data_IF_368527262927
#
_entry.id   IF_368527262927
#
_cell.length_a   1.000
_cell.length_b   1.000
_cell.length_c   1.000
_cell.angle_alpha   90.00
_cell.angle_beta   90.00
_cell.angle_gamma   90.00
#
_symmetry.space_group_name_H-M   'P 1'
#
loop_
_entity.id
_entity.type
_entity.pdbx_description
1 polymer ?
#
# COMPACT_ATOMS: atom_id res chain seq x y z
N UNK A 1 -4.47 0.04 6.07
CA UNK A 1 -2.81 -0.66 6.75
C UNK A 1 -1.71 -0.26 6.32
N UNK A 2 -1.07 0.11 6.95
CA UNK A 2 0.48 0.31 6.59
C UNK A 2 1.29 -0.10 7.61
N UNK A 3 2.86 -0.51 7.17
CA UNK A 3 3.60 -0.85 8.21
C UNK A 3 5.07 -0.29 8.13
N UNK A 4 5.50 -0.04 8.90
CA UNK A 4 7.04 0.14 9.01
C UNK A 4 8.06 -0.13 10.01
N UNK A 5 9.12 -1.14 9.87
CA UNK A 5 9.85 -1.15 11.17
C UNK A 5 8.65 -2.14 11.97
N UNK A 6 8.17 -3.01 11.58
CA UNK A 6 7.29 -3.87 12.75
C UNK A 6 6.26 -2.99 13.17
N UNK A 7 6.01 -1.79 13.10
CA UNK A 7 4.56 -0.96 13.83
C UNK A 7 3.58 -0.78 12.88
N UNK A 8 2.74 -1.48 13.13
CA UNK A 8 1.65 -1.62 11.99
C UNK A 8 1.07 -0.46 12.25
N UNK A 9 0.56 0.65 11.12
CA UNK A 9 -0.27 1.61 11.14
C UNK A 9 -1.98 1.61 10.88
N UNK A 10 -3.04 1.59 11.11
CA UNK A 10 -4.06 1.57 10.92
C UNK A 10 -5.24 2.25 11.82
N UNK A 11 -6.03 2.55 11.06
CA UNK A 11 -8.17 3.43 11.87
C UNK A 11 -8.44 2.32 12.10
N UNK A 12 -9.18 2.10 13.13
CA UNK A 12 -10.06 0.85 13.65
C UNK A 12 -11.55 1.16 13.25
N UNK A 13 -12.24 0.29 12.48
CA UNK A 13 -13.53 0.34 11.77
C UNK A 13 -14.28 0.96 12.30
N UNK A 14 -14.39 0.65 13.63
CA UNK A 14 -15.76 1.58 14.22
C UNK A 14 -15.54 2.89 15.04
N UNK A 15 -14.14 3.00 14.84
CA UNK A 15 -14.14 4.78 15.32
C UNK A 15 -14.41 5.86 14.46
N UNK A 16 -15.66 6.28 15.16
CA UNK A 16 -16.00 7.69 15.29
C UNK A 16 -15.27 8.97 15.08
N UNK A 17 -14.21 8.59 15.64
CA UNK A 17 -13.53 9.97 15.91
C UNK A 17 -11.79 9.45 15.01
N UNK A 18 -11.85 9.32 14.19
CA UNK A 18 -10.76 9.01 13.14
C UNK A 18 -9.55 9.18 13.64
N UNK A 19 -8.99 8.51 14.65
CA UNK A 19 -7.49 8.15 15.45
C UNK A 19 -7.18 6.96 14.22
N UNK A 20 -5.54 6.92 15.13
CA UNK A 20 -4.72 6.19 14.21
C UNK A 20 -4.22 5.53 15.54
N UNK A 21 -4.06 4.09 15.08
CA UNK A 21 -3.68 3.25 16.17
C UNK A 21 -2.03 2.89 15.28
N UNK A 22 -1.02 3.03 16.33
CA UNK A 22 0.14 2.40 16.04
C UNK A 22 0.63 0.82 16.75
N UNK A 23 0.86 0.18 16.16
CA UNK A 23 1.09 -1.21 17.22
C UNK A 23 1.76 -1.63 16.98
N UNK A 24 2.80 -2.19 17.56
CA UNK A 24 3.62 -3.09 17.72
C UNK A 24 3.71 -4.58 18.23
N UNK A 25 2.79 -5.34 17.71
CA UNK A 25 2.42 -6.71 18.10
C UNK A 25 3.53 -7.64 18.99
N UNK A 26 4.73 -7.84 18.00
CA UNK A 26 6.05 -8.07 18.73
C UNK A 26 6.20 -7.96 20.28
N UNK A 27 6.51 -7.07 20.54
CA UNK A 27 6.04 -6.27 21.85
C UNK A 27 4.82 -6.10 22.91
N UNK A 28 3.73 -6.21 22.17
CA UNK A 28 2.22 -6.17 22.53
C UNK A 28 1.91 -4.45 23.38
N UNK A 29 3.01 -3.49 22.50
CA UNK A 29 2.60 -2.06 23.06
C UNK A 29 2.46 -1.58 21.90
N UNK A 30 1.27 -0.24 21.93
CA UNK A 30 0.24 1.06 21.01
C UNK A 30 0.65 2.01 21.39
N UNK A 31 0.76 2.71 20.69
CA UNK A 31 0.07 4.38 20.90
C UNK A 31 -0.92 4.69 19.99
N UNK A 32 -1.56 5.72 20.64
CA UNK A 32 -2.76 6.21 19.98
C UNK A 32 -2.72 7.79 19.39
N UNK A 33 -2.78 8.19 18.02
CA UNK A 33 -2.11 9.80 17.65
C UNK A 33 -3.57 10.35 17.40
N UNK A 34 -3.05 11.46 18.21
CA UNK A 34 -4.16 12.54 17.72
C UNK A 34 -5.07 12.23 16.87
N UNK A 35 -6.22 12.63 16.19
CA UNK A 35 -7.09 12.65 14.75
C UNK A 35 -6.51 13.71 14.29
N UNK A 36 -6.25 13.90 13.25
CA UNK A 36 -6.17 15.36 11.81
C UNK A 36 -6.92 16.05 12.42
N UNK A 37 -8.16 16.26 13.45
CA UNK A 37 -9.56 17.13 13.57
C UNK A 37 -10.49 16.68 12.37
N UNK A 38 -11.49 17.70 12.90
CA UNK A 38 -12.96 17.80 11.72
C UNK A 38 -12.60 17.94 10.23
N UNK A 39 -11.37 18.87 10.25
CA UNK A 39 -11.44 18.64 8.49
C UNK A 39 -11.14 17.11 7.56
N UNK A 40 -10.91 16.27 8.68
CA UNK A 40 -10.93 14.57 8.11
C UNK A 40 -12.33 13.56 7.67
N UNK A 41 -13.35 14.14 7.84
CA UNK A 41 -14.64 13.78 8.01
C UNK A 41 -15.39 13.02 6.86
N UNK A 42 -14.29 12.50 5.71
CA UNK A 42 -14.62 11.97 4.38
C UNK A 42 -14.19 10.46 4.16
N UNK A 43 -14.45 9.83 3.43
CA UNK A 43 -14.61 8.24 3.11
C UNK A 43 -13.78 7.91 2.82
N UNK A 44 -12.35 8.31 2.40
CA UNK A 44 -11.29 7.74 1.87
C UNK A 44 -9.68 8.66 1.90
N UNK A 45 -9.51 8.89 3.44
CA UNK A 45 -7.91 9.01 4.39
C UNK A 45 -7.15 8.20 4.24
N UNK A 46 -6.25 8.15 2.99
CA UNK A 46 -4.77 7.33 3.10
C UNK A 46 -4.03 7.39 4.13
N UNK A 47 -4.36 6.81 5.47
CA UNK A 47 -2.60 6.77 6.61
C UNK A 47 -1.73 6.12 6.12
N UNK A 48 -0.31 6.87 6.07
CA UNK A 48 0.34 6.41 5.53
C UNK A 48 1.75 6.24 6.65
N UNK A 49 2.84 5.96 6.77
CA UNK A 49 3.53 5.47 7.67
C UNK A 49 5.18 5.15 7.35
N UNK A 50 6.34 6.08 7.88
CA UNK A 50 7.41 5.77 7.33
C UNK A 50 8.36 6.26 8.35
N UNK A 51 9.73 5.82 8.46
CA UNK A 51 10.93 6.39 9.40
C UNK A 51 11.51 7.78 8.46
N UNK A 52 11.78 8.61 8.76
CA UNK A 52 12.72 9.70 8.58
C UNK A 52 14.02 9.86 9.02
N UNK A 53 14.91 9.30 8.62
CA UNK A 53 16.32 8.99 9.03
C UNK A 53 17.40 10.55 9.22
N UNK A 54 16.69 11.88 8.52
CA UNK A 54 17.46 13.02 9.15
C UNK A 54 17.13 13.61 10.81
N UNK A 55 15.85 13.13 11.10
CA UNK A 55 15.56 13.56 12.23
C UNK A 55 15.26 12.30 13.48
N UNK A 56 15.85 11.34 12.58
CA UNK A 56 15.48 10.13 13.42
C UNK A 56 14.29 9.78 14.63
N UNK A 57 13.45 9.69 13.26
CA UNK A 57 12.31 9.51 14.01
C UNK A 57 10.95 9.07 12.95
N UNK A 58 10.01 8.69 13.61
CA UNK A 58 8.34 8.19 12.38
C UNK A 58 7.78 9.36 11.81
N UNK A 59 7.40 9.48 10.50
CA UNK A 59 6.19 10.42 10.50
C UNK A 59 5.03 9.68 10.45
N UNK A 60 3.51 9.99 10.23
CA UNK A 60 2.57 9.58 9.55
C UNK A 60 1.76 10.62 8.36
N UNK A 61 1.73 10.05 7.43
CA UNK A 61 1.07 11.31 6.36
C UNK A 61 -0.37 10.08 6.46
N UNK A 62 -1.19 11.76 5.85
CA UNK A 62 -2.27 11.08 5.53
C UNK A 62 -2.56 11.84 4.52
N UNK A 63 -3.46 11.52 3.31
CA UNK A 63 -3.74 12.04 2.29
C UNK A 63 -5.15 12.13 2.24
N UNK A 64 -5.57 13.01 2.33
CA UNK A 64 -7.46 13.29 2.45
C UNK A 64 -7.38 14.46 1.45
N UNK A 65 -9.28 14.13 0.61
CA UNK A 65 -9.79 15.33 -0.22
C UNK A 65 -10.27 16.15 0.76
N UNK A 66 -9.97 17.47 0.54
CA UNK A 66 -10.53 18.59 0.81
C UNK A 66 -11.40 19.31 0.47
N UNK A 67 -12.56 19.63 0.73
CA UNK A 67 -13.95 19.99 -0.36
C UNK A 67 -13.38 21.84 -0.01
N UNK A 68 -13.16 22.40 0.56
CA UNK A 68 -12.41 23.50 0.51
C UNK A 68 -11.83 23.81 -0.57
N UNK A 69 -10.53 23.25 -0.73
CA UNK A 69 -9.53 23.05 -1.51
C UNK A 69 -10.22 22.37 -3.26
N UNK A 70 -11.19 21.36 -3.18
CA UNK A 70 -11.87 20.16 -3.98
C UNK A 70 -10.52 19.31 -4.44
N UNK A 71 -9.59 19.22 -3.57
CA UNK A 71 -8.56 18.79 -3.98
C UNK A 71 -7.85 17.56 -3.13
N UNK A 72 -6.69 16.96 -3.12
CA UNK A 72 -6.17 16.18 -2.79
C UNK A 72 -5.15 16.94 -1.77
N UNK A 73 -5.39 16.72 -0.30
CA UNK A 73 -4.41 17.68 0.65
C UNK A 73 -3.34 16.19 1.57
N UNK A 74 -2.26 16.80 1.79
CA UNK A 74 -1.45 15.73 2.69
C UNK A 74 -1.33 16.77 3.84
N UNK A 75 -1.18 16.02 4.65
CA UNK A 75 -1.01 16.12 6.41
C UNK A 75 0.52 15.35 7.42
N UNK A 76 1.06 15.66 7.71
CA UNK A 76 2.44 15.09 8.39
C UNK A 76 2.26 15.34 10.17
N UNK A 77 2.40 14.07 10.66
CA UNK A 77 2.30 14.28 11.28
C UNK A 77 3.55 13.81 12.25
N UNK A 78 4.43 14.42 12.74
CA UNK A 78 5.94 13.57 13.15
C UNK A 78 6.09 12.99 15.07
N UNK A 79 6.11 11.72 15.29
CA UNK A 79 6.12 11.41 16.02
C UNK A 79 6.82 12.11 17.35
N UNK A 80 5.91 12.04 18.55
CA UNK A 80 6.07 12.86 20.15
C UNK A 80 6.25 14.21 19.77
N UNK A 81 5.39 14.91 18.87
CA UNK A 81 4.85 16.00 18.62
C UNK A 81 3.20 16.01 19.01
N UNK A 82 2.51 17.61 19.08
CA UNK A 82 0.90 17.49 19.48
C UNK A 82 0.25 17.63 18.29
N UNK A 83 0.52 17.99 16.88
CA UNK A 83 0.19 18.75 15.59
C UNK A 83 0.31 17.89 14.64
N UNK A 84 -0.85 18.28 13.61
CA UNK A 84 -0.69 17.93 12.23
C UNK A 84 -0.08 18.74 11.66
N UNK A 85 0.17 19.08 10.45
CA UNK A 85 0.95 20.26 9.55
C UNK A 85 0.78 19.93 8.55
N UNK A 86 -0.07 20.56 7.53
CA UNK A 86 -0.14 20.43 6.35
C UNK A 86 0.95 20.88 5.55
N UNK A 87 1.45 20.79 4.22
CA UNK A 87 2.31 20.08 3.46
C UNK A 87 2.33 20.86 2.01
N UNK A 88 3.00 20.58 1.36
CA UNK A 88 2.80 21.12 -0.27
C UNK A 88 1.47 20.30 -0.60
N UNK A 89 0.51 21.08 -1.46
CA UNK A 89 -0.51 20.13 -2.34
C UNK A 89 -0.13 18.82 -2.66
N UNK A 90 -0.98 17.81 -3.15
CA UNK A 90 -0.62 16.34 -3.36
C UNK A 90 -0.98 16.63 -5.04
N UNK A 91 0.43 16.44 -5.78
CA UNK A 91 0.62 16.77 -7.21
C UNK A 91 -0.21 16.24 -8.04
N UNK A 92 -1.30 15.29 -7.40
CA UNK A 92 -2.10 14.49 -8.49
C UNK A 92 -4.04 15.02 -8.04
N UNK A 93 -4.51 14.94 -8.44
CA UNK A 93 -6.07 15.75 -8.61
C UNK A 93 -7.03 14.24 -7.95
N UNK A 94 -6.65 13.13 -8.62
CA UNK A 94 -7.24 12.19 -8.99
C UNK A 94 -7.20 11.03 -7.41
N UNK A 95 -7.64 9.83 -8.05
CA UNK A 95 -7.87 8.49 -6.92
C UNK A 95 -6.28 8.29 -6.26
N UNK A 96 -6.42 7.83 -5.55
CA UNK A 96 -5.14 7.05 -4.70
C UNK A 96 -5.52 5.78 -3.95
N UNK A 97 -4.63 4.69 -4.98
CA UNK A 97 -5.15 3.41 -4.95
C UNK A 97 -5.00 2.44 -3.31
N UNK A 98 -4.77 3.64 -2.69
CA UNK A 98 -4.40 3.09 -0.78
C UNK A 98 -3.24 3.81 -0.34
N UNK A 99 -3.06 3.07 1.15
CA UNK A 99 -2.13 3.54 1.70
C UNK A 99 -0.95 3.76 1.17
N UNK A 100 0.26 4.71 1.53
CA UNK A 100 1.12 4.57 0.93
C UNK A 100 2.74 3.73 1.69
N UNK A 101 3.85 3.15 0.63
CA UNK A 101 4.21 2.37 0.30
C UNK A 101 5.79 2.90 1.15
N UNK A 102 6.48 2.95 2.35
CA UNK A 102 7.63 3.13 2.48
C UNK A 102 8.84 2.40 1.61
N UNK A 103 9.21 3.00 1.17
CA UNK A 103 10.93 2.38 0.21
C UNK A 103 12.20 3.32 0.27
N UNK A 104 12.94 3.22 0.73
CA UNK A 104 14.34 4.03 0.57
C UNK A 104 13.61 5.45 1.28
N UNK A 105 13.05 5.56 2.16
CA UNK A 105 13.13 6.71 3.11
C UNK A 105 12.45 7.96 2.26
N UNK A 106 11.50 7.30 1.56
CA UNK A 106 9.87 7.64 1.19
C UNK A 106 8.99 7.63 0.89
N UNK A 107 7.94 7.73 0.91
CA UNK A 107 6.31 7.13 1.21
C UNK A 107 5.86 7.08 -0.15
N UNK A 108 5.42 6.11 -0.74
CA UNK A 108 4.99 6.11 -2.33
C UNK A 108 3.37 5.51 -2.25
N UNK A 109 2.43 6.31 -3.35
CA UNK A 109 1.11 5.70 -3.76
C UNK A 109 0.76 5.92 -5.09
N UNK A 110 0.35 4.85 -5.28
CA UNK A 110 -0.23 4.92 -7.00
C UNK A 110 -1.39 5.96 -6.75
N UNK A 111 -1.17 6.76 -7.99
CA UNK A 111 -1.96 7.65 -7.66
C UNK A 111 -2.46 7.59 -9.34
N UNK A 112 -4.17 7.92 -9.82
CA UNK A 112 -4.60 7.82 -11.01
C UNK A 112 -5.25 8.93 -11.47
N UNK A 113 -5.56 9.39 -12.34
CA UNK A 113 -5.94 10.91 -12.59
C UNK A 113 -6.75 10.58 -14.51
N UNK A 114 -7.72 10.98 -14.35
CA UNK A 114 -9.01 10.82 -15.62
C UNK A 114 -8.02 12.53 -16.13
N UNK A 115 -7.54 12.49 -16.89
CA UNK A 115 -7.38 12.97 -18.32
C UNK A 115 -8.14 12.93 -19.60
N UNK A 116 -9.10 13.94 -20.26
CA UNK A 116 -9.38 13.59 -21.62
C UNK A 116 -9.80 12.42 -21.96
N UNK A 117 -9.83 11.95 -21.37
CA UNK A 117 -10.79 9.79 -21.24
C UNK A 117 -9.51 9.11 -21.50
N UNK A 118 -8.01 9.59 -20.89
CA UNK A 118 -7.28 8.92 -20.99
C UNK A 118 -6.76 8.89 -19.18
N UNK A 119 -6.89 7.45 -18.43
CA UNK A 119 -6.53 7.16 -17.31
C UNK A 119 -4.76 7.61 -16.87
N UNK A 120 -4.48 8.37 -16.64
CA UNK A 120 -3.20 8.84 -16.18
C UNK A 120 -2.72 7.93 -14.87
N UNK A 121 -1.99 6.63 -14.66
CA UNK A 121 -1.14 6.11 -13.46
C UNK A 121 0.03 6.91 -13.38
N UNK A 122 0.33 6.97 -12.00
CA UNK A 122 2.32 7.02 -11.73
C UNK A 122 2.21 6.87 -10.39
N UNK A 123 3.33 6.72 -10.12
CA UNK A 123 3.76 6.77 -8.39
C UNK A 123 4.23 8.00 -8.31
N UNK A 124 3.22 8.79 -7.03
CA UNK A 124 3.93 10.07 -6.12
C UNK A 124 4.65 9.44 -5.17
N UNK A 125 5.90 9.37 -5.47
CA UNK A 125 6.95 9.67 -3.97
C UNK A 125 7.08 10.74 -3.10
N UNK A 126 6.93 10.52 -1.88
CA UNK A 126 7.36 12.18 -1.18
C UNK A 126 8.61 11.37 -0.09
N UNK A 127 9.90 12.55 -0.65
CA UNK A 127 11.10 12.42 -0.10
C UNK A 127 10.34 12.97 1.68
N UNK A 128 10.51 12.06 2.94
CA UNK A 128 11.01 12.30 4.28
C UNK A 128 11.21 13.40 4.87
N UNK A 129 12.33 13.44 4.24
CA UNK A 129 13.33 14.37 4.50
C UNK A 129 12.92 15.94 4.27
N UNK A 130 12.83 16.04 2.98
CA UNK A 130 12.63 17.10 2.05
C UNK A 130 11.27 17.68 1.91
N UNK A 131 9.97 16.78 2.15
CA UNK A 131 9.26 16.93 1.72
C UNK A 131 8.48 17.35 1.03
N UNK A 132 9.29 17.00 -0.58
CA UNK A 132 9.54 17.11 -1.59
C UNK A 132 8.91 15.88 -2.57
N UNK A 133 8.07 16.32 -3.57
CA UNK A 133 7.12 14.97 -4.39
C UNK A 133 8.22 14.69 -5.77
N UNK A 134 8.13 13.63 -6.42
CA UNK A 134 9.06 13.18 -7.31
C UNK A 134 7.84 12.32 -7.61
N UNK A 135 7.35 12.28 -9.33
CA UNK A 135 7.01 11.44 -10.04
C UNK A 135 7.90 11.10 -10.98
N UNK A 136 7.13 9.19 -10.14
CA UNK A 136 7.59 8.11 -11.24
C UNK A 136 6.83 7.65 -12.07
N UNK A 137 6.81 7.58 -13.16
CA UNK A 137 6.41 6.50 -14.46
C UNK A 137 6.34 5.19 -14.00
N UNK A 138 5.42 4.23 -14.46
CA UNK A 138 4.83 2.90 -13.98
C UNK A 138 5.22 2.35 -15.42
N UNK A 139 5.60 1.30 -15.28
CA UNK A 139 5.42 0.50 -16.79
C UNK A 139 4.58 0.62 -17.81
N UNK A 140 4.92 0.07 -18.74
CA UNK A 140 3.55 0.70 -20.08
C UNK A 140 3.01 -0.78 -20.16
N UNK A 141 2.12 -1.03 -19.38
CA UNK A 141 0.92 -2.04 -19.46
C UNK A 141 -0.33 -1.87 -19.88
N UNK A 142 -1.40 -2.47 -19.98
CA UNK A 142 -2.54 -2.10 -20.58
C UNK A 142 -3.67 -1.47 -19.55
N UNK A 143 -3.81 -0.75 -19.46
CA UNK A 143 -5.20 0.30 -19.07
C UNK A 143 -6.33 -0.17 -18.23
N UNK A 144 -6.71 -1.71 -18.84
CA UNK A 144 -8.02 -1.96 -18.40
C UNK A 144 -7.79 -3.22 -17.00
N UNK A 145 -6.63 -3.50 -16.56
CA UNK A 145 -5.79 -4.07 -15.71
C UNK A 145 -6.13 -3.61 -14.44
N UNK A 146 -6.33 -3.70 -13.42
CA UNK A 146 -6.12 -3.76 -11.96
C UNK A 146 -4.98 -3.20 -11.20
N UNK A 147 -4.27 -2.06 -10.79
CA UNK A 147 -3.08 -1.89 -10.33
C UNK A 147 -2.82 -1.56 -8.98
N UNK A 148 -1.95 -2.57 -8.24
CA UNK A 148 -1.88 -2.20 -6.87
C UNK A 148 -0.26 -1.89 -6.51
N UNK A 149 0.41 -1.26 -5.44
CA UNK A 149 1.40 -0.82 -5.58
C UNK A 149 1.87 -1.78 -3.93
N UNK A 150 3.23 -2.43 -4.27
CA UNK A 150 3.76 -2.98 -2.92
C UNK A 150 4.81 -2.96 -2.82
N UNK A 151 5.58 -3.19 -1.65
CA UNK A 151 7.17 -3.91 -1.44
C UNK A 151 7.54 -5.34 -1.99
N UNK A 152 8.34 -5.45 -2.90
CA UNK A 152 9.25 -6.90 -3.22
C UNK A 152 10.76 -6.73 -2.65
N UNK A 153 11.14 -7.56 -1.91
CA UNK A 153 12.90 -7.17 -1.76
C UNK A 153 13.42 -5.90 -1.58
N UNK A 154 12.82 -5.31 -1.00
CA UNK A 154 13.07 -3.99 -0.96
C UNK A 154 12.88 -3.02 -2.28
N UNK A 155 12.43 -3.71 -3.00
CA UNK A 155 12.09 -2.56 -4.58
C UNK A 155 10.55 -2.38 -4.33
N UNK A 156 10.49 -1.28 -4.92
CA UNK A 156 9.02 -1.29 -5.02
C UNK A 156 8.23 -2.16 -6.38
N UNK A 157 7.22 -2.91 -6.45
CA UNK A 157 6.65 -3.39 -7.27
C UNK A 157 5.39 -3.44 -7.56
N UNK A 158 4.42 -3.66 -8.77
CA UNK A 158 3.27 -3.49 -8.82
C UNK A 158 2.55 -4.47 -9.42
N UNK A 159 1.74 -4.98 -9.34
CA UNK A 159 0.80 -5.78 -8.94
C UNK A 159 0.09 -5.53 -10.40
N UNK A 160 -0.47 -6.08 -11.70
CA UNK A 160 -1.40 -5.56 -12.57
C UNK A 160 -2.02 -7.16 -13.11
N UNK A 161 -3.50 -6.92 -12.05
CA UNK A 161 -4.39 -7.72 -12.24
C UNK A 161 -5.56 -8.01 -13.65
N UNK A 162 -5.81 -8.73 -13.88
CA UNK A 162 -6.73 -9.22 -14.21
C UNK A 162 -7.81 -10.04 -14.06
N UNK A 163 -9.15 -10.36 -14.48
CA UNK A 163 -9.82 -11.46 -13.79
C UNK A 163 -8.88 -13.47 -14.33
N UNK A 164 -8.13 -12.72 -15.18
CA UNK A 164 -7.34 -14.19 -15.50
C UNK A 164 -5.74 -14.55 -14.98
N UNK A 165 -5.39 -13.54 -14.93
CA UNK A 165 -4.16 -13.09 -15.04
C UNK A 165 -3.62 -12.29 -13.77
N UNK A 166 -2.33 -12.75 -13.57
CA UNK A 166 -1.29 -11.79 -12.41
C UNK A 166 -0.01 -11.50 -13.06
N UNK A 167 0.37 -10.18 -13.20
CA UNK A 167 1.56 -10.03 -13.72
C UNK A 167 2.82 -9.15 -12.69
N UNK A 168 3.79 -9.11 -12.20
CA UNK A 168 3.88 -8.68 -11.47
C UNK A 168 5.72 -8.02 -11.92
N UNK A 169 5.38 -6.88 -11.68
CA UNK A 169 6.35 -6.11 -12.28
C UNK A 169 7.55 -5.28 -11.01
N UNK A 170 8.87 -5.02 -11.43
CA UNK A 170 9.59 -4.66 -9.89
C UNK A 170 10.54 -4.02 -11.08
N UNK A 171 10.63 -3.25 -9.83
CA UNK A 171 11.79 -1.58 -10.28
C UNK A 171 13.18 -1.88 -9.86
N UNK A 172 13.69 -2.60 -10.74
CA UNK A 172 15.10 -3.25 -9.68
C UNK A 172 15.88 -1.80 -9.33
N UNK A 173 16.12 -0.47 -9.87
CA UNK A 173 16.71 0.86 -9.44
C UNK A 173 15.95 1.60 -9.22
N UNK A 174 15.90 2.33 -8.29
CA UNK A 174 14.69 3.12 -7.80
C UNK A 174 14.39 4.04 -8.12
N UNK A 175 13.09 4.94 -8.16
CA UNK A 175 12.76 6.09 -9.58
C UNK A 175 13.18 6.23 -10.83
N UNK A 176 14.00 5.22 -11.45
CA UNK A 176 14.02 4.60 -12.61
C UNK A 176 13.60 3.71 -13.42
N UNK A 177 12.68 4.55 -14.40
CA UNK A 177 11.55 3.68 -15.03
C UNK A 177 12.12 2.55 -16.43
N UNK A 178 13.46 2.65 -16.15
CA UNK A 178 13.63 1.80 -17.38
C UNK A 178 13.91 0.01 -16.40
N UNK A 179 14.19 0.29 -15.15
CA UNK A 179 14.15 -0.46 -14.91
C UNK A 179 13.23 -1.66 -13.89
N UNK A 180 11.95 -1.17 -14.73
CA UNK A 180 11.20 -2.29 -14.53
C UNK A 180 11.36 -3.37 -15.34
N UNK A 181 11.05 -4.58 -14.77
CA UNK A 181 11.18 -5.30 -15.60
C UNK A 181 10.14 -6.18 -14.78
N UNK A 182 9.11 -7.33 -15.83
CA UNK A 182 8.58 -8.36 -15.27
C UNK A 182 8.94 -9.35 -14.65
N UNK A 183 8.44 -9.66 -13.39
CA UNK A 183 9.08 -11.22 -12.69
C UNK A 183 8.40 -12.22 -12.55
N UNK A 184 7.23 -12.03 -12.89
CA UNK A 184 6.22 -13.13 -12.58
C UNK A 184 5.08 -12.96 -13.38
N UNK A 185 4.50 -13.80 -14.33
CA UNK A 185 3.18 -13.71 -14.71
C UNK A 185 2.17 -15.06 -14.77
N UNK A 186 1.46 -15.13 -13.76
CA UNK A 186 0.50 -16.21 -13.34
C UNK A 186 -0.53 -16.02 -13.59
N UNK A 187 -1.22 -17.28 -14.90
CA UNK A 187 -2.64 -17.37 -15.27
C UNK A 187 -3.17 -18.57 -14.37
N UNK A 188 -4.24 -18.10 -13.89
CA UNK A 188 -5.62 -19.01 -13.48
C UNK A 188 -6.08 -19.06 -14.17
N UNK A 189 -5.45 -20.59 -15.03
CA UNK A 189 -6.33 -21.02 -16.23
C UNK A 189 -7.30 -22.74 -15.16
N UNK A 190 -8.91 -22.09 -15.02
CA UNK A 190 -9.88 -22.80 -14.88
C UNK A 190 -11.07 -22.51 -13.92
N UNK A 191 -11.03 -21.38 -13.10
CA UNK A 191 -11.96 -21.24 -11.84
C UNK A 191 -12.60 -19.75 -12.13
N UNK A 192 -13.74 -19.75 -11.37
CA UNK A 192 -14.96 -18.72 -11.10
C UNK A 192 -14.55 -17.46 -10.62
N UNK A 193 -13.12 -17.47 -10.36
CA UNK A 193 -12.67 -16.17 -9.14
C UNK A 193 -12.42 -14.80 -10.05
N UNK A 194 -12.72 -13.81 -8.67
CA UNK A 194 -13.20 -12.56 -9.03
C UNK A 194 -11.88 -12.18 -8.13
N UNK A 195 -11.12 -10.95 -8.10
CA UNK A 195 -10.41 -10.52 -7.45
C UNK A 195 -9.37 -11.21 -6.84
N UNK A 196 -8.31 -10.68 -7.22
CA UNK A 196 -6.67 -11.56 -7.14
C UNK A 196 -6.02 -10.62 -6.01
N UNK A 197 -5.32 -10.62 -5.23
CA UNK A 197 -3.99 -9.63 -4.57
C UNK A 197 -3.45 -10.62 -3.70
N UNK A 198 -2.17 -10.16 -4.21
CA UNK A 198 -0.78 -10.90 -4.12
C UNK A 198 -0.69 -10.16 -2.71
N UNK A 199 0.17 -10.77 -1.18
CA UNK A 199 -0.23 -10.57 -0.37
C UNK A 199 1.80 -10.74 -0.11
N UNK A 200 1.87 -11.41 -0.49
CA UNK A 200 3.84 -12.08 -0.09
C UNK A 200 3.83 -12.78 -1.13
N UNK A 201 5.63 -12.61 -1.46
CA UNK A 201 6.35 -13.02 -2.15
C UNK A 201 7.18 -13.92 -1.17
N UNK A 202 7.78 -14.84 -1.39
CA UNK A 202 8.75 -15.79 -0.52
C UNK A 202 10.10 -15.90 -0.98
N UNK A 203 11.08 -15.88 -0.53
CA UNK A 203 12.60 -15.82 -1.04
C UNK A 203 12.78 -17.34 -2.12
N UNK A 204 12.09 -17.92 -1.94
CA UNK A 204 11.86 -19.12 -2.58
C UNK A 204 11.25 -19.20 -4.28
N UNK A 205 10.75 -17.94 -4.33
CA UNK A 205 9.95 -17.62 -5.82
C UNK A 205 8.59 -17.90 -5.78
N UNK A 206 8.09 -18.21 -3.70
CA UNK A 206 6.76 -18.89 -4.23
C UNK A 206 5.80 -17.12 -3.75
N UNK A 207 4.63 -16.92 -4.38
CA UNK A 207 3.79 -16.11 -4.07
C UNK A 207 2.45 -16.52 -3.31
N UNK A 208 2.32 -16.16 -2.34
CA UNK A 208 0.83 -16.18 -1.43
C UNK A 208 -0.04 -15.36 -2.01
N UNK A 209 -1.39 -15.13 -2.21
CA UNK A 209 -2.08 -14.81 -3.22
C UNK A 209 -3.45 -15.06 -2.40
N UNK A 210 -3.93 -13.75 -2.52
CA UNK A 210 -5.62 -14.10 -1.98
C UNK A 210 -6.49 -14.03 -3.17
N UNK A 211 -7.44 -14.98 -2.95
CA UNK A 211 -8.35 -15.08 -3.84
C UNK A 211 -9.76 -14.81 -3.31
N UNK A 212 -10.82 -14.23 -4.19
CA UNK A 212 -12.16 -14.56 -3.98
C UNK A 212 -12.79 -15.08 -4.93
N UNK A 213 -14.07 -15.61 -4.65
CA UNK A 213 -14.46 -17.23 -5.37
C UNK A 213 -16.01 -16.08 -5.26
N UNK A 214 -16.80 -16.39 -6.19
CA UNK A 214 -17.87 -15.54 -6.50
C UNK A 214 -19.00 -15.85 -5.30
N UNK A 215 -18.99 -16.86 -4.45
CA UNK A 215 -19.73 -16.79 -3.04
C UNK A 215 -18.90 -16.01 -1.74
N UNK A 216 -18.22 -15.20 -2.56
CA UNK A 216 -17.41 -14.97 -1.77
C UNK A 216 -16.29 -15.16 -0.64
N UNK A 217 -16.10 -16.15 -1.01
CA UNK A 217 -14.69 -16.86 0.07
C UNK A 217 -13.93 -16.45 -0.42
N UNK A 218 -13.14 -16.48 0.71
CA UNK A 218 -11.29 -16.07 0.76
C UNK A 218 -10.62 -17.45 0.37
N UNK A 219 -9.72 -17.32 0.20
CA UNK A 219 -8.90 -18.59 -0.50
C UNK A 219 -7.78 -17.78 -0.33
N UNK A 220 -6.53 -18.19 0.43
CA UNK A 220 -4.86 -18.33 0.36
C UNK A 220 -4.25 -19.65 -0.07
N UNK A 221 -3.41 -19.26 -1.28
CA UNK A 221 -2.84 -20.10 -2.20
C UNK A 221 -1.75 -19.61 -2.23
N UNK A 222 -0.86 -20.54 -2.24
CA UNK A 222 0.62 -20.22 -2.57
C UNK A 222 1.03 -20.96 -3.91
N UNK A 223 1.38 -20.23 -4.75
CA UNK A 223 2.48 -20.49 -5.97
C UNK A 223 3.59 -20.49 -6.31
N UNK A 224 3.95 -21.70 -6.30
CA UNK A 224 5.06 -22.15 -7.13
C UNK A 224 5.69 -21.53 -8.35
N UNK A 225 6.33 -20.47 -8.74
CA UNK A 225 6.78 -19.87 -10.16
C UNK A 225 7.82 -21.03 -10.43
N UNK A 226 8.47 -22.00 -9.87
CA UNK A 226 9.57 -22.84 -10.46
C UNK A 226 8.74 -24.08 -10.77
N UNK A 227 7.84 -24.39 -10.64
CA UNK A 227 6.98 -25.49 -10.99
C UNK A 227 5.66 -25.28 -11.60
N UNK A 228 5.33 -24.20 -11.59
CA UNK A 228 4.06 -23.49 -12.09
C UNK A 228 2.91 -24.57 -11.28
N UNK A 229 3.07 -24.23 -9.94
CA UNK A 229 1.34 -25.38 -9.56
C UNK A 229 1.13 -24.31 -8.29
N UNK A 230 -0.45 -24.66 -7.98
CA UNK A 230 -1.01 -23.69 -6.92
C UNK A 230 -0.91 -25.13 -5.97
N UNK A 231 -0.86 -24.28 -4.70
CA UNK A 231 -1.34 -25.31 -3.27
C UNK A 231 -2.11 -24.22 -2.57
N UNK A 232 -3.34 -24.69 -2.62
CA UNK A 232 -4.04 -24.38 -1.85
C UNK A 232 -4.11 -24.60 0.03
N UNK A 233 -3.63 -23.70 0.56
CA UNK A 233 -3.42 -23.80 2.29
C UNK A 233 -4.87 -23.47 2.63
N UNK A 234 -5.59 -24.63 3.16
CA UNK A 234 -6.74 -24.76 4.09
C UNK A 234 -6.53 -23.92 5.68
N UNK A 235 -6.44 -22.24 5.47
CA UNK A 235 -6.14 -21.77 6.84
C UNK A 235 -7.21 -22.02 7.45
N UNK A 236 -7.39 -22.62 8.37
CA UNK A 236 -8.36 -22.67 9.77
C UNK A 236 -8.76 -21.36 10.18
N UNK A 237 -9.94 -21.28 10.07
CA UNK A 237 -10.80 -19.73 10.26
C UNK A 237 -10.58 -18.32 9.28
N UNK A 238 -10.67 -18.82 8.06
CA UNK A 238 -10.01 -17.75 7.03
C UNK A 238 -11.29 -16.48 7.13
N UNK A 239 -12.28 -17.48 7.06
CA UNK A 239 -13.90 -16.55 7.05
C UNK A 239 -13.84 -15.03 7.87
N UNK A 240 -12.65 -15.31 8.81
CA UNK A 240 -12.85 -14.39 9.41
C UNK A 240 -11.93 -13.17 9.54
N UNK A 241 -10.93 -13.22 8.31
CA UNK A 241 -9.85 -12.09 7.85
C UNK A 241 -10.14 -11.50 6.96
N UNK A 242 -10.29 -10.42 7.45
CA UNK A 242 -10.52 -9.22 6.75
C UNK A 242 -9.49 -8.18 6.54
N UNK A 243 -8.27 -8.27 5.10
CA UNK A 243 -7.93 -7.55 4.49
C UNK A 243 -6.23 -8.09 5.38
N UNK A 244 -5.53 -9.47 5.21
CA UNK A 244 -4.42 -10.03 5.51
C UNK A 244 -3.23 -8.97 5.13
N UNK A 245 -2.41 -9.02 6.17
CA UNK A 245 -1.11 -7.81 6.06
C UNK A 245 0.60 -8.84 6.55
N UNK A 246 1.23 -8.77 6.08
CA UNK A 246 2.53 -9.25 6.06
C UNK A 246 2.69 -8.51 7.06
N UNK A 247 3.39 -8.89 8.40
CA UNK A 247 3.85 -8.30 9.22
C UNK A 247 5.61 -8.93 9.57
N UNK A 248 6.56 -8.31 9.88
CA UNK A 248 8.07 -8.63 10.28
C UNK A 248 8.05 -8.01 11.72
N UNK A 249 8.56 -8.68 12.36
CA UNK A 249 8.56 -8.68 13.89
C UNK A 249 9.62 -7.43 13.99
N UNK A 250 9.49 -7.10 15.40
CA UNK A 250 10.93 -6.19 15.66
C UNK A 250 10.52 -5.47 17.31
N UNK A 251 11.53 -5.03 17.51
CA UNK A 251 11.47 -4.68 19.12
C UNK A 251 11.33 -2.92 19.37
N UNK A 252 10.71 -2.48 18.04
CA UNK A 252 10.42 -0.86 18.16
C UNK A 252 9.23 -0.13 18.75
N UNK A 253 9.58 0.25 19.58
CA UNK A 253 8.67 1.04 20.58
C UNK A 253 7.69 2.26 19.99
N UNK A 254 6.23 2.30 19.70
CA UNK A 254 5.41 3.23 18.93
C UNK A 254 5.33 4.60 19.72
#
# INVERSE_FOLDING_TARGET
MCTCDGILCFTPSTSKDNFVVLWNPSIRKFKRVPPLGYQCRLFSNHYSFGYDPFIDNYKLIVVYFSRESEKNEISVHTLGTEYWRRIQDFPFSGHIGGPGIFVKDTVNWLAFENVDNNGLFAIVSLDLETESYEIISIPDVNSDKYWSLEVLRDCLCIYVTSDLDLDVWIMKEYAIKESWTKLYSVSFVGGQMYDIRTLYIFEHDQILVELHDWERTQHLIVYDSKIDTFNIQDIENGSLLKNPKVYIESLISP
#
